data_IF_119768134394
#
_entry.id   IF_119768134394
#
_cell.length_a   1.000
_cell.length_b   1.000
_cell.length_c   1.000
_cell.angle_alpha   90.00
_cell.angle_beta   90.00
_cell.angle_gamma   90.00
#
_symmetry.space_group_name_H-M   'P 1'
#
loop_
_entity.id
_entity.type
_entity.pdbx_description
1 polymer ?
#
# COMPACT_ATOMS: atom_id res chain seq x y z
N UNK A 1 31.61 -9.70 3.76
CA UNK A 1 30.26 -10.04 3.69
C UNK A 1 30.14 -9.66 5.56
N UNK A 2 31.55 -9.67 6.24
CA UNK A 2 31.09 -9.22 7.37
C UNK A 2 31.35 -7.70 7.75
N UNK A 3 31.92 -7.01 7.17
CA UNK A 3 31.90 -5.55 7.00
C UNK A 3 30.56 -4.56 6.94
N UNK A 4 30.31 -5.19 5.57
CA UNK A 4 29.09 -4.46 4.97
C UNK A 4 27.77 -5.30 6.19
N UNK A 5 27.78 -6.42 6.93
CA UNK A 5 27.11 -6.62 7.84
C UNK A 5 26.73 -5.97 8.85
N UNK A 6 27.79 -5.68 9.41
CA UNK A 6 28.07 -4.58 10.79
C UNK A 6 27.78 -3.65 10.64
N UNK A 7 27.45 -2.75 9.53
CA UNK A 7 27.44 -1.52 9.37
C UNK A 7 25.96 -1.19 9.07
N UNK A 8 25.34 -2.32 8.23
CA UNK A 8 24.02 -2.48 8.34
C UNK A 8 22.82 -2.37 9.18
N UNK A 9 23.72 -3.30 10.66
CA UNK A 9 23.33 -3.70 11.91
C UNK A 9 23.25 -2.16 12.84
N UNK A 10 24.48 -1.54 12.42
CA UNK A 10 24.66 0.07 13.15
C UNK A 10 23.89 1.00 12.55
N UNK A 11 23.71 1.10 11.56
CA UNK A 11 22.81 2.25 10.63
C UNK A 11 21.63 2.00 10.97
N UNK A 12 20.70 0.52 10.82
CA UNK A 12 19.54 -0.21 11.04
C UNK A 12 19.19 0.55 12.42
N UNK A 13 20.02 0.85 13.54
CA UNK A 13 19.42 1.03 14.94
C UNK A 13 19.12 2.75 14.63
N UNK A 14 19.85 3.47 14.04
CA UNK A 14 19.94 5.23 13.75
C UNK A 14 18.27 5.28 12.83
N UNK A 15 18.09 4.26 11.94
CA UNK A 15 16.80 4.56 10.54
C UNK A 15 15.34 5.91 11.89
N UNK A 16 15.25 6.37 10.89
CA UNK A 16 14.33 7.23 11.43
C UNK A 16 12.75 6.59 11.06
N UNK A 17 11.71 7.36 11.34
CA UNK A 17 10.36 7.20 10.94
C UNK A 17 9.97 7.34 9.63
N UNK A 18 9.49 6.51 8.47
CA UNK A 18 8.56 6.65 7.52
C UNK A 18 7.47 7.73 7.56
N UNK A 19 7.31 8.90 7.89
CA UNK A 19 6.26 10.10 8.30
C UNK A 19 5.24 9.83 6.93
N UNK A 20 3.64 9.62 7.30
CA UNK A 20 2.90 10.01 6.22
C UNK A 20 2.52 11.54 6.02
N UNK A 21 3.26 12.06 5.38
CA UNK A 21 3.05 13.23 5.61
C UNK A 21 2.62 13.59 4.01
N UNK A 22 2.71 12.83 2.74
CA UNK A 22 1.95 13.19 1.43
C UNK A 22 0.52 12.41 1.32
N UNK A 23 -0.65 13.75 1.02
CA UNK A 23 -1.86 13.26 0.76
C UNK A 23 -2.07 12.51 -0.47
N UNK A 24 -2.57 11.38 -0.85
CA UNK A 24 -3.56 10.83 -1.69
C UNK A 24 -4.84 11.09 -1.82
N UNK A 25 -5.00 12.79 -2.94
CA UNK A 25 -6.45 13.04 -3.10
C UNK A 25 -7.16 12.26 -3.82
N UNK A 26 -7.29 11.37 -4.07
CA UNK A 26 -8.17 9.81 -4.75
C UNK A 26 -8.53 9.03 -3.84
N UNK A 27 -7.75 8.81 -3.01
CA UNK A 27 -8.15 7.98 -1.50
C UNK A 27 -8.15 8.39 -0.56
N UNK A 28 -8.02 9.96 -0.42
CA UNK A 28 -8.03 10.59 1.51
C UNK A 28 -7.46 10.04 2.26
N UNK A 29 -5.93 9.59 1.76
CA UNK A 29 -5.49 8.76 2.76
C UNK A 29 -3.91 9.88 2.85
N UNK A 30 -3.23 9.39 4.08
CA UNK A 30 -1.76 10.27 3.62
C UNK A 30 -0.76 8.41 3.54
N UNK A 31 0.41 9.05 2.97
CA UNK A 31 1.52 8.17 2.67
C UNK A 31 3.10 8.49 2.98
N UNK A 32 3.88 7.81 3.33
CA UNK A 32 4.56 8.29 3.16
C UNK A 32 5.39 8.05 1.54
N UNK A 33 5.87 9.10 0.93
CA UNK A 33 6.36 8.82 -0.22
C UNK A 33 7.67 8.39 -0.59
N UNK A 34 8.32 8.30 -1.66
CA UNK A 34 9.63 7.93 -1.52
C UNK A 34 10.85 8.74 -1.11
N UNK A 35 10.57 10.02 -1.02
CA UNK A 35 11.23 11.27 -0.63
C UNK A 35 11.70 10.97 1.24
N UNK A 36 10.41 11.17 1.56
CA UNK A 36 10.33 10.33 3.43
C UNK A 36 10.99 9.21 3.22
N UNK A 37 10.86 7.78 2.36
CA UNK A 37 10.98 6.94 2.81
C UNK A 37 13.27 7.38 2.86
N UNK A 38 14.03 7.67 2.16
CA UNK A 38 14.80 7.51 1.48
C UNK A 38 16.09 8.55 2.62
N UNK A 39 14.89 9.85 2.90
CA UNK A 39 14.81 10.79 4.41
C UNK A 39 15.28 10.13 5.72
N UNK A 40 14.23 8.88 5.61
CA UNK A 40 14.43 7.96 6.82
C UNK A 40 15.81 7.13 7.18
N UNK A 41 16.44 6.84 5.90
CA UNK A 41 17.81 6.32 6.19
C UNK A 41 18.63 6.74 5.47
N UNK A 42 19.01 7.80 4.67
CA UNK A 42 20.33 7.82 3.74
C UNK A 42 21.30 8.57 4.97
N UNK A 43 21.02 9.09 5.87
CA UNK A 43 21.87 9.72 6.69
C UNK A 43 22.25 8.99 7.65
N UNK A 44 21.97 7.75 7.98
CA UNK A 44 22.18 6.50 8.63
C UNK A 44 23.37 5.39 8.15
N UNK A 45 22.59 5.80 6.64
CA UNK A 45 23.47 4.61 6.00
C UNK A 45 24.85 4.87 5.67
N UNK A 46 25.12 6.56 5.54
CA UNK A 46 26.32 6.96 4.80
C UNK A 46 27.08 7.40 6.19
N UNK A 47 26.56 7.42 7.28
CA UNK A 47 27.37 7.62 8.45
C UNK A 47 28.08 6.51 9.21
N UNK A 48 27.59 5.35 7.98
CA UNK A 48 27.74 3.74 9.00
C UNK A 48 28.61 3.43 6.94
N UNK A 49 29.08 4.51 6.70
CA UNK A 49 29.85 4.02 5.66
C UNK A 49 29.14 3.40 4.13
N UNK A 50 27.95 3.18 4.15
CA UNK A 50 26.89 2.42 2.94
C UNK A 50 26.20 3.43 1.97
N UNK A 51 26.79 3.05 0.89
CA UNK A 51 25.61 3.87 -0.16
C UNK A 51 24.41 2.32 -0.75
N UNK A 52 23.44 3.57 -0.72
CA UNK A 52 21.82 3.21 -1.43
C UNK A 52 22.27 3.04 -3.01
N UNK A 53 22.38 2.05 -3.21
CA UNK A 53 21.97 1.94 -5.04
C UNK A 53 20.63 1.50 -5.55
N UNK A 54 19.74 2.02 -5.81
CA UNK A 54 18.35 1.24 -6.32
C UNK A 54 18.33 1.09 -7.95
N UNK A 55 18.93 0.16 -9.11
CA UNK A 55 19.27 -0.58 -10.20
C UNK A 55 17.61 -0.75 -10.85
N UNK A 56 17.28 -0.57 -12.06
CA UNK A 56 16.77 -1.06 -12.27
C UNK A 56 16.80 -2.11 -13.58
N UNK A 57 16.33 -2.98 -13.98
CA UNK A 57 16.51 -4.06 -14.69
C UNK A 57 15.52 -4.10 -16.05
N UNK A 58 15.99 -4.85 -17.09
CA UNK A 58 14.65 -5.71 -18.52
C UNK A 58 13.34 -5.97 -17.57
N UNK A 59 12.11 -5.55 -18.22
CA UNK A 59 11.57 -5.91 -17.80
C UNK A 59 9.77 -5.75 -19.36
N UNK A 60 9.41 -6.77 -19.95
CA UNK A 60 8.31 -6.42 -20.77
C UNK A 60 7.59 -6.33 -19.99
N UNK A 61 6.69 -6.43 -19.02
CA UNK A 61 5.21 -5.72 -18.13
C UNK A 61 5.90 -5.10 -16.79
N UNK A 62 6.12 -3.73 -17.33
CA UNK A 62 6.16 -2.65 -15.83
C UNK A 62 7.76 -2.59 -15.19
N UNK A 63 8.17 -2.84 -14.34
CA UNK A 63 9.52 -2.06 -13.83
C UNK A 63 9.91 -3.27 -12.92
N UNK A 64 11.56 -3.46 -13.17
CA UNK A 64 11.88 -4.33 -11.87
C UNK A 64 13.03 -3.16 -11.41
N UNK A 65 13.01 -3.54 -10.17
CA UNK A 65 14.04 -2.47 -9.12
C UNK A 65 15.08 -3.47 -8.07
N UNK A 66 16.19 -3.45 -8.15
CA UNK A 66 17.01 -3.97 -7.07
C UNK A 66 17.71 -3.23 -6.25
N UNK A 67 17.49 -3.39 -4.94
CA UNK A 67 17.82 -2.16 -3.68
C UNK A 67 19.32 -2.80 -3.67
N UNK A 68 20.15 -2.25 -3.63
CA UNK A 68 21.99 -2.76 -3.37
C UNK A 68 22.08 -2.01 -2.13
N UNK A 69 23.04 -2.15 -1.07
CA UNK A 69 23.72 -1.28 -0.49
C UNK A 69 25.37 -1.80 -0.74
N UNK A 70 26.39 -0.59 -0.99
CA UNK A 70 27.79 -0.82 -1.04
C UNK A 70 28.27 -0.24 0.15
N UNK A 71 29.38 -0.97 0.88
CA UNK A 71 29.94 -0.75 1.61
C UNK A 71 31.21 0.00 1.21
N UNK A 72 31.78 1.44 2.13
CA UNK A 72 33.17 1.23 1.76
C UNK A 72 34.67 0.25 1.41
N UNK A 73 34.44 -0.74 2.17
CA UNK A 73 35.19 -1.73 1.52
C UNK A 73 35.20 -2.36 0.65
N UNK A 74 34.47 -2.09 -0.40
CA UNK A 74 34.04 -3.09 -1.38
C UNK A 74 32.69 -3.75 -1.76
N UNK A 75 32.57 -4.47 0.02
CA UNK A 75 31.39 -5.55 -0.44
C UNK A 75 29.99 -4.96 -0.40
N UNK A 76 29.64 -5.77 -1.07
CA UNK A 76 28.13 -5.70 -1.94
C UNK A 76 26.88 -6.18 -1.18
N UNK A 77 26.03 -5.94 -1.04
CA UNK A 77 24.49 -6.63 -0.31
C UNK A 77 23.48 -5.85 -1.24
N UNK A 78 22.78 -7.04 -1.93
CA UNK A 78 21.29 -7.41 -2.61
C UNK A 78 20.50 -7.70 -1.48
N UNK A 79 19.39 -6.64 -1.19
CA UNK A 79 18.03 -6.95 -1.01
C UNK A 79 17.00 -7.51 -1.68
N UNK A 80 17.37 -7.50 -2.44
CA UNK A 80 16.73 -9.07 -3.62
C UNK A 80 15.91 -7.38 -4.68
N UNK A 81 15.23 -7.99 -5.81
CA UNK A 81 14.17 -7.30 -6.56
C UNK A 81 12.81 -7.43 -6.32
N UNK A 82 12.10 -6.44 -6.79
CA UNK A 82 11.29 -6.32 -6.86
C UNK A 82 10.21 -5.76 -8.06
N UNK A 83 9.33 -6.52 -8.71
CA UNK A 83 8.69 -6.33 -10.19
C UNK A 83 7.45 -5.65 -9.78
N UNK A 84 7.31 -4.87 -10.20
CA UNK A 84 6.05 -3.61 -9.84
C UNK A 84 5.37 -4.08 -11.77
N UNK A 85 4.03 -3.77 -12.05
CA UNK A 85 3.75 -3.96 -13.59
C UNK A 85 3.27 -2.54 -13.29
N UNK A 86 3.60 -2.14 -14.42
CA UNK A 86 2.74 -0.85 -15.34
C UNK A 86 1.23 -0.98 -15.28
N UNK A 87 0.33 -0.30 -15.25
CA UNK A 87 -0.64 0.31 -15.33
C UNK A 87 -1.19 0.25 -16.61
N UNK A 88 -0.46 1.06 -17.52
CA UNK A 88 -0.39 1.97 -18.87
C UNK A 88 1.20 1.71 -19.27
N UNK A 89 1.29 0.96 -20.67
CA UNK A 89 2.39 0.86 -21.42
C UNK A 89 2.68 2.59 -21.87
N UNK A 90 3.04 3.53 -20.92
CA UNK A 90 3.50 5.55 -21.43
C UNK A 90 4.48 5.56 -20.63
N UNK A 91 4.77 6.95 -20.42
CA UNK A 91 6.12 7.56 -19.94
C UNK A 91 5.41 7.05 -18.43
N UNK A 92 4.17 7.67 -18.09
CA UNK A 92 3.68 8.10 -17.00
C UNK A 92 3.38 6.83 -15.87
N UNK A 93 2.64 5.56 -16.83
CA UNK A 93 2.62 4.60 -16.13
C UNK A 93 3.87 3.82 -15.50
N UNK A 94 4.80 4.03 -16.70
CA UNK A 94 6.34 3.48 -15.77
C UNK A 94 6.87 4.31 -14.92
N UNK A 95 6.70 5.48 -14.92
CA UNK A 95 7.03 6.53 -14.01
C UNK A 95 6.33 6.30 -13.01
N UNK A 96 5.30 6.11 -12.72
CA UNK A 96 4.63 5.53 -11.22
C UNK A 96 4.99 4.59 -10.88
N UNK A 97 5.27 3.20 -11.81
CA UNK A 97 4.89 1.73 -11.24
C UNK A 97 6.82 2.02 -10.70
N UNK A 98 7.89 2.79 -11.07
CA UNK A 98 9.27 3.08 -10.93
C UNK A 98 9.08 3.59 -8.95
N UNK A 99 8.34 4.58 -9.20
CA UNK A 99 8.62 5.45 -7.96
C UNK A 99 7.71 4.41 -7.39
N UNK A 100 7.07 3.23 -7.58
CA UNK A 100 6.25 2.67 -6.73
C UNK A 100 7.51 1.77 -6.02
N UNK A 101 8.33 0.70 -6.69
CA UNK A 101 9.02 -0.37 -6.72
C UNK A 101 10.05 0.30 -6.14
N UNK A 102 10.41 1.60 -6.39
CA UNK A 102 12.00 2.08 -5.66
C UNK A 102 11.28 2.17 -3.89
N UNK A 103 9.55 2.22 -3.53
CA UNK A 103 9.52 3.19 -2.10
C UNK A 103 9.65 1.51 -1.90
N UNK A 104 8.48 0.78 -2.15
CA UNK A 104 8.47 -0.55 -1.57
C UNK A 104 9.81 -1.05 -1.08
N UNK A 105 11.00 -1.34 -2.60
CA UNK A 105 11.77 -1.93 -2.08
C UNK A 105 12.66 -1.55 -0.94
N UNK A 106 12.89 -0.36 -0.86
CA UNK A 106 13.42 0.53 -0.06
C UNK A 106 12.83 -0.05 1.38
N UNK A 107 11.04 0.60 1.59
CA UNK A 107 11.50 -0.01 3.14
C UNK A 107 11.33 -1.76 3.49
N UNK A 108 11.05 -2.26 2.40
CA UNK A 108 11.47 -3.65 2.85
C UNK A 108 13.01 -4.38 3.04
N UNK A 109 14.23 -3.43 2.42
CA UNK A 109 15.04 -3.80 2.48
C UNK A 109 15.55 -3.39 3.69
N UNK A 110 14.97 -2.31 4.22
CA UNK A 110 15.68 -1.25 5.47
C UNK A 110 14.47 -1.52 6.74
N UNK A 111 13.57 -2.68 6.51
CA UNK A 111 13.00 -3.07 7.52
C UNK A 111 12.10 -2.19 8.29
N UNK A 112 12.00 -0.90 7.43
CA UNK A 112 10.90 0.12 7.85
C UNK A 112 9.48 0.43 7.36
N UNK A 113 8.33 0.65 8.17
CA UNK A 113 7.03 0.80 7.79
C UNK A 113 6.74 2.22 8.00
N UNK A 114 5.87 2.60 7.30
CA UNK A 114 4.89 4.70 7.43
C UNK A 114 4.53 4.03 8.40
N UNK A 115 4.77 5.88 9.02
CA UNK A 115 3.98 5.83 10.51
C UNK A 115 3.13 6.30 9.97
N UNK A 116 1.95 6.72 10.66
CA UNK A 116 0.86 7.70 10.74
C UNK A 116 1.22 8.94 11.81
N UNK A 117 1.37 10.09 11.17
CA UNK A 117 1.82 11.21 12.05
C UNK A 117 0.52 11.54 12.91
N UNK A 118 -0.38 11.23 13.43
CA UNK A 118 -1.29 11.62 13.97
C UNK A 118 -1.63 12.39 14.91
N UNK A 119 -0.71 13.33 15.44
CA UNK A 119 -0.20 13.61 16.56
C UNK A 119 -1.02 12.97 18.36
N UNK A 120 -0.55 11.43 17.79
CA UNK A 120 -0.83 10.73 19.15
C UNK A 120 0.43 9.93 20.28
N UNK A 121 1.80 10.34 19.15
CA UNK A 121 3.00 10.44 19.82
C UNK A 121 2.80 10.92 21.34
N UNK A 122 2.19 11.78 22.06
CA UNK A 122 2.42 12.19 23.09
C UNK A 122 1.77 11.34 23.95
N UNK A 123 1.40 10.48 24.03
CA UNK A 123 0.66 9.55 24.91
C UNK A 123 1.38 7.82 25.06
N UNK A 124 1.99 7.74 23.96
CA UNK A 124 2.73 6.19 24.25
C UNK A 124 3.37 6.17 25.43
N UNK A 125 2.25 4.96 26.33
CA UNK A 125 2.59 4.37 27.76
C UNK A 125 4.16 3.75 27.03
N UNK A 126 5.57 3.20 27.69
CA UNK A 126 6.09 2.13 26.60
C UNK A 126 5.94 0.95 26.91
N UNK A 127 6.88 0.74 25.87
CA UNK A 127 6.30 -0.88 24.63
C UNK A 127 6.34 -1.86 25.76
N UNK A 128 5.12 -2.76 26.41
CA UNK A 128 5.12 -3.61 27.09
C UNK A 128 5.40 -4.94 26.13
N UNK A 129 6.36 -5.57 26.33
CA UNK A 129 7.26 -6.81 26.17
C UNK A 129 5.76 -7.79 26.02
N UNK A 130 5.22 -8.19 24.28
CA UNK A 130 3.97 -8.86 24.36
C UNK A 130 4.97 -10.61 24.45
N UNK A 131 4.28 -11.07 25.20
CA UNK A 131 4.82 -12.54 25.32
C UNK A 131 4.22 -13.37 24.03
N UNK A 132 4.31 -14.66 23.67
CA UNK A 132 3.68 -15.29 22.25
C UNK A 132 2.44 -16.06 22.63
N UNK A 133 1.51 -15.41 22.24
CA UNK A 133 0.03 -15.49 21.89
C UNK A 133 -0.47 -16.41 20.87
N UNK A 134 -0.75 -17.68 20.67
CA UNK A 134 -1.75 -18.46 20.13
C UNK A 134 -1.79 -18.17 18.48
N UNK A 135 -2.18 -18.98 17.93
CA UNK A 135 -2.54 -18.84 16.07
C UNK A 135 -4.11 -17.36 16.14
N UNK A 136 -3.76 -17.27 14.74
CA UNK A 136 -4.60 -16.10 13.79
C UNK A 136 -6.09 -16.62 13.93
N UNK A 137 -6.72 -16.04 13.88
CA UNK A 137 -8.62 -16.18 14.32
C UNK A 137 -8.66 -15.86 12.64
N UNK A 138 -9.35 -16.24 11.71
CA UNK A 138 -9.70 -16.01 10.14
C UNK A 138 -10.06 -14.55 9.86
N UNK A 139 -9.57 -14.23 8.84
CA UNK A 139 -9.51 -12.59 8.71
C UNK A 139 -11.06 -12.38 8.23
N UNK A 140 -11.89 -11.52 9.22
CA UNK A 140 -13.19 -10.87 8.91
C UNK A 140 -13.37 -10.19 7.18
N UNK A 141 -14.37 -10.51 6.82
CA UNK A 141 -14.28 -10.06 5.49
C UNK A 141 -14.57 -8.76 5.51
N UNK A 142 -13.34 -7.91 4.39
CA UNK A 142 -13.35 -6.55 4.30
C UNK A 142 -14.60 -6.03 3.46
N UNK A 143 -15.18 -4.90 4.13
CA UNK A 143 -16.43 -4.58 3.91
C UNK A 143 -16.49 -3.73 2.63
N UNK A 144 -17.63 -3.12 1.34
CA UNK A 144 -17.38 -2.41 0.41
C UNK A 144 -17.20 -0.99 0.56
N UNK A 145 -16.42 -0.77 -0.40
CA UNK A 145 -15.18 0.57 -0.63
C UNK A 145 -16.64 1.70 -0.54
N UNK A 146 -16.47 3.15 -0.29
CA UNK A 146 -16.98 4.17 -0.09
C UNK A 146 -17.49 4.67 -1.97
N UNK A 147 -16.25 4.17 -2.93
CA UNK A 147 -16.26 4.35 -4.43
C UNK A 147 -17.69 2.95 -4.80
N UNK A 148 -17.18 1.77 -4.08
CA UNK A 148 -18.61 0.85 -4.64
C UNK A 148 -19.75 0.83 -4.04
N UNK A 149 -20.16 1.58 -2.91
CA UNK A 149 -21.17 2.02 -2.77
C UNK A 149 -21.84 3.27 -3.54
N UNK A 150 -21.14 3.96 -3.92
CA UNK A 150 -21.37 4.95 -4.93
C UNK A 150 -21.89 4.39 -6.37
N UNK A 151 -20.77 3.68 -6.74
CA UNK A 151 -21.11 2.76 -7.80
C UNK A 151 -22.48 1.88 -7.83
N UNK A 152 -22.72 1.47 -6.80
CA UNK A 152 -23.93 0.61 -6.67
C UNK A 152 -25.14 1.66 -6.64
N UNK A 153 -24.98 2.62 -5.67
CA UNK A 153 -26.57 3.88 -5.71
C UNK A 153 -26.70 4.61 -6.96
N UNK A 154 -25.44 4.97 -7.75
CA UNK A 154 -25.61 5.26 -9.63
C UNK A 154 -26.19 4.50 -10.07
N UNK A 155 -25.80 3.00 -9.93
CA UNK A 155 -26.43 1.94 -10.76
C UNK A 155 -27.64 1.70 -10.77
N UNK A 156 -28.01 1.33 -9.80
CA UNK A 156 -29.30 0.97 -8.42
C UNK A 156 -30.44 2.46 -9.22
N UNK A 157 -29.88 3.54 -9.05
CA UNK A 157 -31.06 4.62 -9.34
C UNK A 157 -31.15 4.78 -10.80
N UNK A 158 -30.10 4.44 -11.56
CA UNK A 158 -30.28 4.19 -13.25
C UNK A 158 -31.10 3.30 -13.56
N UNK A 159 -31.27 1.83 -13.19
CA UNK A 159 -32.40 0.80 -13.02
C UNK A 159 -33.35 0.44 -12.39
N UNK A 160 -33.29 2.23 -11.94
CA UNK A 160 -35.18 1.95 -11.05
C UNK A 160 -35.27 0.78 -9.40
N UNK A 161 -33.37 0.54 -9.09
CA UNK A 161 -33.54 0.12 -7.99
C UNK A 161 -33.92 0.33 -6.79
N UNK A 162 -34.56 0.37 -5.76
CA UNK A 162 -34.06 0.90 -4.51
C UNK A 162 -33.01 0.24 -3.84
N UNK A 163 -32.27 1.37 -3.24
CA UNK A 163 -30.74 0.44 -2.67
C UNK A 163 -31.32 -0.11 -1.15
N UNK A 164 -32.59 0.40 -0.87
CA UNK A 164 -32.97 -0.50 0.33
C UNK A 164 -33.27 -2.14 0.19
N UNK A 165 -34.19 -2.64 -1.05
CA UNK A 165 -34.35 -3.88 -1.41
C UNK A 165 -33.19 -4.66 -1.63
N UNK A 166 -31.82 -4.28 -2.17
CA UNK A 166 -30.02 -4.48 -2.47
C UNK A 166 -29.87 -4.55 -0.75
N UNK A 167 -30.25 -3.79 0.46
CA UNK A 167 -29.59 -3.90 1.37
C UNK A 167 -30.58 -5.36 2.34
N UNK A 168 -32.07 -5.84 1.96
CA UNK A 168 -32.94 -6.57 2.48
C UNK A 168 -32.18 -7.63 1.64
N UNK A 169 -31.84 -7.61 0.16
CA UNK A 169 -31.27 -9.19 -0.07
C UNK A 169 -30.20 -9.80 0.18
N UNK A 170 -29.45 -9.02 0.93
CA UNK A 170 -27.55 -9.29 1.79
C UNK A 170 -27.50 -9.45 2.80
N UNK A 171 -29.00 -8.89 3.63
CA UNK A 171 -29.31 -8.73 5.04
C UNK A 171 -28.22 -7.89 5.84
N UNK A 172 -28.25 -6.95 4.92
CA UNK A 172 -27.26 -5.62 5.86
C UNK A 172 -28.17 -4.34 6.23
N UNK A 173 -27.56 -3.89 6.93
CA UNK A 173 -28.44 -2.67 7.13
C UNK A 173 -28.03 -1.28 6.25
N UNK A 174 -26.94 -1.58 5.49
CA UNK A 174 -26.56 -0.29 4.78
C UNK A 174 -25.53 -0.87 3.90
N UNK A 175 -25.19 -0.34 2.29
CA UNK A 175 -24.97 -0.40 1.33
C UNK A 175 -23.19 -1.08 2.05
N UNK A 176 -22.60 0.26 2.69
CA UNK A 176 -20.88 0.20 3.30
C UNK A 176 -21.12 -1.20 4.46
N UNK A 177 -22.33 -1.65 4.70
CA UNK A 177 -22.09 -3.17 5.02
C UNK A 177 -21.78 -4.60 4.05
N UNK A 178 -22.12 -3.85 3.10
CA UNK A 178 -21.79 -5.10 1.80
C UNK A 178 -20.55 -5.60 2.00
N UNK A 179 -20.00 -6.95 2.00
CA UNK A 179 -18.51 -7.60 1.82
C UNK A 179 -17.87 -7.34 0.65
N UNK A 180 -16.80 -7.10 0.40
CA UNK A 180 -16.08 -6.53 -0.75
C UNK A 180 -16.60 -7.45 -1.55
N UNK A 181 -16.24 -8.94 -1.57
CA UNK A 181 -16.37 -10.45 -2.40
C UNK A 181 -17.71 -10.47 -2.72
N UNK A 182 -18.66 -9.08 -2.48
CA UNK A 182 -20.31 -9.47 -3.03
C UNK A 182 -20.31 -8.04 -4.42
N UNK A 183 -19.32 -6.84 -3.91
CA UNK A 183 -19.98 -5.67 -4.58
C UNK A 183 -20.08 -6.11 -6.40
N UNK A 184 -18.83 -7.11 -7.23
CA UNK A 184 -19.17 -7.59 -8.16
C UNK A 184 -20.20 -7.82 -8.59
N UNK A 185 -21.03 -9.04 -7.74
CA UNK A 185 -22.17 -9.73 -7.77
C UNK A 185 -23.29 -8.56 -7.91
N UNK A 186 -23.38 -7.36 -7.03
CA UNK A 186 -24.73 -6.94 -6.67
C UNK A 186 -24.64 -5.83 -8.17
N UNK A 187 -23.19 -5.32 -8.66
CA UNK A 187 -22.98 -5.09 -9.90
C UNK A 187 -23.68 -5.75 -11.41
N UNK A 188 -23.35 -6.87 -11.25
CA UNK A 188 -23.66 -7.57 -12.62
C UNK A 188 -25.10 -8.17 -12.51
N UNK A 189 -25.36 -8.14 -11.48
CA UNK A 189 -27.16 -8.34 -11.22
C UNK A 189 -27.78 -6.88 -11.62
N UNK A 190 -27.75 -5.69 -11.21
CA UNK A 190 -27.92 -4.27 -11.15
C UNK A 190 -27.60 -4.23 -13.53
N UNK A 191 -26.57 -4.61 -13.85
CA UNK A 191 -26.41 -4.47 -15.14
C UNK A 191 -27.18 -5.28 -15.86
N UNK A 192 -27.10 -6.05 -15.39
CA UNK A 192 -28.42 -7.57 -16.25
C UNK A 192 -29.75 -7.58 -16.15
N UNK A 193 -30.23 -6.40 -15.13
CA UNK A 193 -31.44 -5.86 -15.45
C UNK A 193 -31.68 -4.97 -16.18
N UNK A 194 -33.33 -5.37 -17.01
CA UNK A 194 -33.01 -4.35 -18.19
C UNK A 194 -33.72 -3.27 -17.62
N UNK A 195 -33.51 -1.76 -18.21
CA UNK A 195 -34.24 -0.70 -17.73
C UNK A 195 -35.63 -0.60 -17.39
N UNK A 196 -36.20 -0.89 -16.72
CA UNK A 196 -38.01 -0.58 -16.65
C UNK A 196 -38.17 0.92 -17.28
N UNK A 197 -38.30 0.54 -18.76
CA UNK A 197 -39.04 1.40 -19.78
C UNK A 197 -40.31 2.19 -18.66
N UNK A 198 -40.33 3.84 -17.94
CA UNK A 198 -41.59 4.68 -17.41
C UNK A 198 -42.05 4.59 -18.63
N UNK A 199 -42.88 4.15 -18.79
CA UNK A 199 -44.28 4.73 -19.09
C UNK A 199 -45.12 5.77 -18.86
N UNK A 200 -45.62 6.52 -18.63
CA UNK A 200 -46.19 7.97 -18.50
C UNK A 200 -45.76 8.86 -17.77
#
# INVERSE_FOLDING_TARGET
MKEIASALVRAQKAFGPALKQSANPHFKSRYADLATCVEAVIDALNDNGLALIQQTHECDNGVIVETTFIHESGETFSAGKLHVPSSKHDAQGYGSALTYARRYSLMAACGIAPEDDDGNAATAAPPVRRAPTAAPAAPTPAKASALDVDTISKLAAAKGVDTTAICAAYKINSLSDLPATKVQEVVARLQAKEATATQE
#
